data_IF_711435222188
#
_entry.id   IF_711435222188
#
_cell.length_a   1.000
_cell.length_b   1.000
_cell.length_c   1.000
_cell.angle_alpha   90.00
_cell.angle_beta   90.00
_cell.angle_gamma   90.00
#
_symmetry.space_group_name_H-M   'P 1'
#
loop_
_entity.id
_entity.type
_entity.pdbx_description
1 polymer ?
#
# COMPACT_ATOMS: atom_id res chain seq x y z
N UNK A 1 18.46 29.80 10.14
CA UNK A 1 18.21 28.67 10.43
C UNK A 1 18.43 28.62 9.68
N UNK A 2 18.16 28.67 9.29
CA UNK A 2 17.34 27.62 9.14
C UNK A 2 16.66 27.65 8.56
N UNK A 3 15.97 27.69 8.58
CA UNK A 3 15.01 26.43 8.12
C UNK A 3 14.49 26.14 7.93
N UNK A 4 14.15 25.75 8.51
CA UNK A 4 13.45 25.15 7.94
C UNK A 4 13.13 24.45 7.05
N UNK A 5 12.93 24.45 7.08
CA UNK A 5 12.53 24.19 6.35
C UNK A 5 11.82 23.94 6.20
N UNK A 6 11.24 23.69 5.68
CA UNK A 6 9.81 23.50 5.37
C UNK A 6 10.38 22.07 4.34
N UNK A 7 9.50 21.62 4.78
CA UNK A 7 9.50 20.39 3.98
C UNK A 7 8.67 20.85 2.92
N UNK A 8 9.23 20.27 1.72
CA UNK A 8 8.63 20.60 0.58
C UNK A 8 7.30 19.31 0.46
N UNK A 9 6.40 19.84 0.77
CA UNK A 9 4.97 19.28 1.14
C UNK A 9 5.16 17.97 -0.12
N UNK A 10 4.97 19.14 -1.14
CA UNK A 10 4.27 18.36 -2.34
C UNK A 10 4.66 18.17 -3.44
N UNK A 11 6.36 18.12 -2.86
CA UNK A 11 7.04 17.97 -4.27
C UNK A 11 7.60 16.54 -3.96
N UNK A 12 7.33 15.66 -4.64
CA UNK A 12 7.85 14.25 -4.98
C UNK A 12 9.25 14.39 -5.38
N UNK A 13 10.08 13.26 -4.99
CA UNK A 13 11.23 13.62 -5.65
C UNK A 13 10.67 12.95 -7.04
N UNK A 14 11.88 13.44 -8.20
CA UNK A 14 11.21 12.96 -9.73
C UNK A 14 12.30 11.39 -9.99
N UNK A 15 13.58 11.11 -9.20
CA UNK A 15 14.30 10.52 -9.60
C UNK A 15 14.51 10.24 -7.74
N UNK A 16 14.35 8.46 -7.79
CA UNK A 16 15.02 8.00 -6.68
C UNK A 16 16.46 8.00 -7.10
N UNK A 17 17.00 7.68 -6.30
CA UNK A 17 18.56 7.52 -6.15
C UNK A 17 18.94 6.08 -6.85
N UNK A 18 19.57 5.73 -7.92
CA UNK A 18 19.78 4.42 -8.32
C UNK A 18 20.39 3.76 -6.70
N UNK A 19 19.95 2.60 -7.27
CA UNK A 19 19.98 2.01 -5.68
C UNK A 19 19.64 1.72 -4.60
N UNK A 20 18.64 3.30 -4.23
CA UNK A 20 17.41 3.18 -3.65
C UNK A 20 17.31 1.97 -3.21
N UNK A 21 16.49 1.66 -2.03
CA UNK A 21 15.33 1.26 -1.50
C UNK A 21 13.97 1.09 -2.60
N UNK A 22 13.43 0.27 -2.56
CA UNK A 22 11.76 0.27 -2.62
C UNK A 22 10.83 0.69 -1.39
N UNK A 23 10.42 1.20 -1.45
CA UNK A 23 8.95 2.02 -0.36
C UNK A 23 7.81 1.24 -0.15
N UNK A 24 7.62 0.79 0.73
CA UNK A 24 5.91 -0.23 1.08
C UNK A 24 5.07 0.96 2.01
N UNK A 25 4.17 1.95 1.79
CA UNK A 25 3.70 2.78 3.05
C UNK A 25 2.26 1.48 3.27
N UNK A 26 2.06 1.40 4.56
CA UNK A 26 0.84 1.14 4.52
C UNK A 26 0.10 1.60 5.90
N UNK A 27 -1.04 1.29 5.50
CA UNK A 27 -2.23 1.84 7.45
C UNK A 27 -3.09 0.47 7.42
N UNK A 28 -2.72 0.30 8.77
CA UNK A 28 -3.58 -0.51 9.43
C UNK A 28 -3.17 -0.47 10.88
N UNK A 29 -4.44 -0.38 11.62
CA UNK A 29 -4.49 0.08 13.00
C UNK A 29 -3.85 -1.10 13.84
N UNK A 30 -4.07 -2.40 13.20
CA UNK A 30 -3.63 -3.37 13.78
C UNK A 30 -2.23 -3.59 13.79
N UNK A 31 -1.70 -3.24 14.86
CA UNK A 31 -0.08 -3.15 15.15
C UNK A 31 0.48 -4.58 14.15
N UNK A 32 -0.10 -5.67 14.66
CA UNK A 32 0.67 -6.85 14.76
C UNK A 32 0.80 -7.20 13.13
N UNK A 33 -0.63 -7.27 12.61
CA UNK A 33 -0.58 -7.47 11.45
C UNK A 33 0.26 -6.08 10.17
N UNK A 34 0.16 -5.12 11.43
CA UNK A 34 1.05 -3.95 9.84
C UNK A 34 2.55 -4.67 10.03
N UNK A 35 2.83 -5.00 11.53
CA UNK A 35 4.65 -5.45 11.52
C UNK A 35 4.78 -6.57 11.02
N UNK A 36 3.85 -7.39 10.59
CA UNK A 36 4.38 -8.37 9.80
C UNK A 36 4.40 -8.36 8.50
N UNK A 37 3.14 -7.61 7.83
CA UNK A 37 3.47 -6.95 6.93
C UNK A 37 4.93 -6.08 6.34
N UNK A 38 5.22 -5.02 7.63
CA UNK A 38 6.35 -4.39 7.06
C UNK A 38 7.40 -5.35 7.27
N UNK A 39 7.26 -6.07 7.97
CA UNK A 39 8.59 -7.26 8.22
C UNK A 39 8.95 -8.13 6.74
N UNK A 40 7.57 -8.23 6.13
CA UNK A 40 7.96 -9.01 5.08
C UNK A 40 8.18 -8.34 3.72
N UNK A 41 7.71 -7.09 4.11
CA UNK A 41 8.51 -5.74 3.11
C UNK A 41 9.83 -5.76 3.07
N UNK A 42 10.28 -5.61 4.05
CA UNK A 42 11.54 -5.66 4.64
C UNK A 42 12.22 -6.75 3.73
N UNK A 43 12.33 -7.91 4.15
CA UNK A 43 12.99 -9.33 3.52
C UNK A 43 12.91 -9.18 1.86
N UNK A 44 11.79 -8.63 1.17
CA UNK A 44 11.78 -8.12 0.23
C UNK A 44 12.40 -7.53 -0.29
N UNK A 45 13.40 -6.69 0.20
CA UNK A 45 14.00 -5.39 -0.42
C UNK A 45 13.19 -3.79 0.15
N UNK A 46 11.94 -3.90 0.65
CA UNK A 46 11.44 -2.82 0.61
C UNK A 46 12.16 -2.15 1.78
N UNK A 47 11.87 -0.69 2.47
CA UNK A 47 12.03 -0.09 3.24
C UNK A 47 10.08 0.24 3.77
N UNK A 48 10.09 -0.25 4.68
CA UNK A 48 8.38 -0.12 4.88
C UNK A 48 7.87 0.94 6.21
N UNK A 49 6.99 1.72 5.61
CA UNK A 49 6.59 2.86 6.66
C UNK A 49 5.12 2.50 7.19
N UNK A 50 4.73 2.22 8.22
CA UNK A 50 4.03 1.75 8.52
C UNK A 50 2.72 3.31 9.29
N UNK A 51 1.56 3.12 9.28
CA UNK A 51 0.36 4.52 9.43
C UNK A 51 -0.58 3.74 9.81
N UNK A 52 -0.98 4.56 10.65
CA UNK A 52 -2.70 3.68 11.60
C UNK A 52 -3.65 5.08 11.50
N UNK A 53 -3.05 6.04 11.26
CA UNK A 53 -4.35 6.78 10.33
C UNK A 53 -4.56 7.51 9.25
N UNK A 54 -5.45 7.96 8.52
CA UNK A 54 -5.81 8.54 7.43
C UNK A 54 -4.60 9.84 7.22
N UNK A 55 -4.84 10.77 8.22
CA UNK A 55 -3.87 11.46 7.93
C UNK A 55 -2.75 10.94 8.00
N UNK A 56 -2.19 10.57 9.41
CA UNK A 56 -0.44 10.17 8.59
C UNK A 56 -0.50 9.09 7.15
N UNK A 57 -1.21 8.36 6.84
CA UNK A 57 -1.09 7.83 5.60
C UNK A 57 -1.09 8.96 4.36
N UNK A 58 -1.84 10.26 4.44
CA UNK A 58 -2.04 10.45 3.46
C UNK A 58 -0.50 11.39 3.44
N UNK A 59 -0.17 12.15 4.73
CA UNK A 59 1.12 12.88 4.85
C UNK A 59 2.40 12.12 4.40
N UNK A 60 2.34 10.35 5.01
CA UNK A 60 3.41 9.77 4.48
C UNK A 60 3.74 9.36 2.84
N UNK A 61 2.64 9.39 2.11
CA UNK A 61 2.34 9.15 1.09
C UNK A 61 2.92 10.32 0.42
N UNK A 62 2.39 11.15 0.86
CA UNK A 62 3.18 12.72 -0.17
C UNK A 62 4.89 12.65 0.16
N UNK A 63 5.27 12.43 1.05
CA UNK A 63 6.48 12.51 2.06
C UNK A 63 7.58 11.34 0.99
N UNK A 64 6.60 10.55 0.91
CA UNK A 64 7.65 9.13 0.48
C UNK A 64 7.85 8.13 -0.60
N UNK A 65 6.63 8.96 -1.31
CA UNK A 65 6.67 8.24 -2.77
C UNK A 65 6.83 7.07 -2.53
N UNK A 66 6.14 6.13 -2.51
CA UNK A 66 5.99 4.45 -2.53
C UNK A 66 5.47 3.99 -3.18
N UNK A 67 6.74 3.02 -3.78
CA UNK A 67 6.31 1.81 -4.94
C UNK A 67 4.96 0.96 -4.52
N UNK A 68 4.69 0.48 -3.41
CA UNK A 68 4.23 -0.57 -2.46
C UNK A 68 2.87 0.27 -1.95
N UNK A 69 1.71 0.44 -1.94
CA UNK A 69 0.46 1.23 -0.66
C UNK A 69 0.14 -0.46 -0.27
N UNK A 70 -0.17 -0.38 0.96
CA UNK A 70 -1.32 -1.78 1.67
C UNK A 70 -2.08 -0.71 2.25
N UNK A 71 -3.35 -1.25 1.87
CA UNK A 71 -4.18 -0.55 2.61
C UNK A 71 -5.57 -1.40 3.13
N UNK A 72 -5.72 -1.39 4.62
CA UNK A 72 -6.69 -2.32 5.42
C UNK A 72 -7.95 -0.83 4.96
N UNK A 73 -8.89 -1.78 4.46
CA UNK A 73 -10.00 -1.29 4.24
C UNK A 73 -11.23 -1.27 5.76
N UNK A 74 -11.18 -1.80 6.76
CA UNK A 74 -11.53 -2.06 7.75
C UNK A 74 -11.38 -1.07 8.88
N UNK A 75 -10.59 0.16 8.38
CA UNK A 75 -9.99 1.30 9.37
C UNK A 75 -11.11 1.61 10.13
N UNK A 76 -11.22 2.14 11.64
CA UNK A 76 -12.26 2.24 12.03
C UNK A 76 -13.14 3.87 12.18
N UNK A 77 -11.97 4.57 11.64
CA UNK A 77 -12.66 6.13 11.54
C UNK A 77 -12.62 6.60 9.92
N UNK A 78 -11.65 5.58 9.16
CA UNK A 78 -11.49 5.93 7.95
C UNK A 78 -11.80 5.11 6.96
N UNK A 79 -12.77 5.65 6.03
CA UNK A 79 -12.97 4.91 4.91
C UNK A 79 -11.75 4.35 3.82
N UNK A 80 -12.09 3.54 3.89
CA UNK A 80 -10.29 2.79 2.55
C UNK A 80 -11.15 3.34 1.28
N UNK A 81 -12.33 3.42 0.99
CA UNK A 81 -12.55 4.06 -0.54
C UNK A 81 -12.25 5.71 -0.64
N UNK A 82 -12.42 6.20 0.57
CA UNK A 82 -11.78 7.55 0.34
C UNK A 82 -9.76 7.59 0.54
N UNK A 83 -9.62 6.85 0.94
CA UNK A 83 -7.92 6.64 0.56
C UNK A 83 -7.87 6.31 -0.91
N UNK A 84 -8.97 5.24 -1.18
CA UNK A 84 -8.68 4.85 -2.72
C UNK A 84 -8.66 5.95 -3.54
N UNK A 85 -9.83 6.80 -3.65
CA UNK A 85 -10.14 8.18 -3.91
C UNK A 85 -8.56 9.35 -3.55
N UNK A 86 -8.18 9.33 -2.54
CA UNK A 86 -7.21 10.42 -2.75
C UNK A 86 -6.08 9.46 -3.58
N UNK A 87 -5.18 8.51 -3.11
CA UNK A 87 -4.57 8.01 -4.18
C UNK A 87 -4.85 8.29 -5.63
N UNK A 88 -6.17 8.44 -5.81
CA UNK A 88 -6.31 8.32 -7.46
C UNK A 88 -6.35 10.18 -7.84
N UNK A 89 -6.41 10.74 -7.00
CA UNK A 89 -6.45 12.07 -7.06
C UNK A 89 -5.04 12.54 -7.41
N UNK A 90 -4.11 11.80 -6.10
CA UNK A 90 -2.67 11.99 -6.84
C UNK A 90 -1.89 11.25 -7.62
N UNK A 91 -2.82 10.33 -8.52
CA UNK A 91 -1.95 10.13 -9.99
C UNK A 91 -1.25 9.05 -9.03
N UNK A 92 -1.62 8.53 -8.47
CA UNK A 92 -0.51 7.29 -7.92
C UNK A 92 -0.50 6.32 -8.77
N UNK A 93 1.04 5.82 -8.61
CA UNK A 93 2.04 4.60 -9.80
C UNK A 93 2.01 3.42 -8.38
N UNK A 94 1.81 3.76 -7.39
CA UNK A 94 1.98 2.59 -6.76
C UNK A 94 1.20 1.41 -7.01
N UNK A 95 1.81 0.03 -6.66
CA UNK A 95 0.52 -0.95 -6.45
C UNK A 95 -0.24 -0.69 -5.37
N UNK A 96 -1.10 -0.93 -5.41
CA UNK A 96 -2.47 -0.88 -4.53
C UNK A 96 -2.62 -2.22 -3.69
N UNK A 97 -2.37 -3.07 -2.45
CA UNK A 97 -2.59 -3.84 -2.20
C UNK A 97 -4.12 -3.69 -1.26
N UNK A 98 -5.28 -4.02 -1.17
CA UNK A 98 -6.38 -3.93 -0.55
C UNK A 98 -5.65 -5.16 0.38
N UNK A 99 -6.24 -4.84 2.07
CA UNK A 99 -6.55 -5.92 2.93
C UNK A 99 -7.72 -5.89 3.48
N UNK A 100 -8.02 -7.19 4.26
CA UNK A 100 -9.43 -7.35 4.86
C UNK A 100 -9.83 -7.81 5.53
N UNK A 101 -10.00 -8.30 6.95
CA UNK A 101 -10.58 -9.56 7.65
C UNK A 101 -12.09 -9.37 7.50
N UNK A 102 -12.71 -8.59 6.74
CA UNK A 102 -14.45 -9.29 6.85
C UNK A 102 -14.51 -10.06 5.35
N UNK A 103 -15.26 -9.33 4.71
CA UNK A 103 -16.03 -9.93 3.59
C UNK A 103 -15.47 -9.53 2.46
N UNK A 104 -15.05 -10.69 1.47
CA UNK A 104 -14.44 -11.43 0.48
C UNK A 104 -15.04 -9.95 -0.68
N UNK A 105 -16.22 -9.47 -0.90
CA UNK A 105 -17.18 -8.92 -1.31
C UNK A 105 -16.54 -7.19 -1.39
N UNK A 106 -16.14 -7.12 -0.05
CA UNK A 106 -15.91 -6.27 0.14
C UNK A 106 -14.17 -5.62 -0.55
N UNK A 107 -13.65 -7.07 0.09
CA UNK A 107 -12.19 -6.42 -0.83
C UNK A 107 -12.14 -6.91 -2.72
N UNK A 108 -13.46 -6.86 -3.03
CA UNK A 108 -13.51 -7.30 -4.64
C UNK A 108 -14.39 -6.01 -5.15
N UNK A 109 -15.25 -5.19 -3.63
CA UNK A 109 -15.36 -4.35 -4.42
C UNK A 109 -14.74 -3.12 -4.86
N UNK A 110 -13.37 -3.08 -3.74
CA UNK A 110 -12.71 -1.93 -3.46
C UNK A 110 -11.65 -2.32 -5.02
N UNK A 111 -10.99 -3.10 -5.26
CA UNK A 111 -10.01 -3.53 -6.38
C UNK A 111 -11.04 -2.76 -7.93
N UNK A 112 -12.76 -3.32 -7.72
CA UNK A 112 -13.25 -2.36 -8.57
C UNK A 112 -13.39 -1.43 -8.90
N UNK A 113 -13.22 -0.98 -7.58
CA UNK A 113 -13.15 0.82 -7.57
C UNK A 113 -12.21 1.39 -8.01
N UNK A 114 -10.95 1.00 -7.09
CA UNK A 114 -8.99 1.41 -7.30
C UNK A 114 -9.14 1.22 -8.59
N UNK A 115 -9.47 0.34 -9.91
CA UNK A 115 -9.35 0.01 -10.64
C UNK A 115 -9.77 1.06 -11.70
N UNK A 116 -11.21 1.07 -11.65
CA UNK A 116 -12.08 2.14 -12.35
C UNK A 116 -11.54 3.44 -12.21
N UNK A 117 -10.82 3.69 -11.21
CA UNK A 117 -9.99 5.13 -10.80
C UNK A 117 -8.84 5.51 -11.63
N UNK A 118 -8.22 3.86 -12.19
CA UNK A 118 -7.17 4.11 -12.64
C UNK A 118 -6.19 3.78 -11.27
N UNK A 119 -6.34 3.12 -10.55
CA UNK A 119 -5.60 2.48 -9.77
C UNK A 119 -4.43 0.92 -10.24
N UNK A 120 -3.19 1.38 -10.02
CA UNK A 120 -2.54 -0.46 -10.19
C UNK A 120 -3.09 -1.26 -8.73
N UNK A 121 -4.35 -1.98 -9.01
CA UNK A 121 -4.31 -2.75 -8.04
C UNK A 121 -4.02 -4.24 -7.93
N UNK A 122 -4.00 -4.79 -6.69
CA UNK A 122 -3.17 -6.17 -6.65
C UNK A 122 -3.85 -6.77 -5.36
N UNK A 123 -3.35 -8.12 -5.37
CA UNK A 123 -4.06 -8.94 -4.89
C UNK A 123 -5.82 -9.46 -4.75
N UNK A 124 -6.50 -8.87 -4.44
CA UNK A 124 -6.18 -8.36 -3.02
C UNK A 124 -6.23 -9.63 -2.15
N UNK A 125 -5.48 -9.24 -1.03
CA UNK A 125 -5.67 -10.10 0.12
C UNK A 125 -6.71 -10.04 1.31
N UNK A 126 -7.04 -11.64 1.88
CA UNK A 126 -7.74 -11.40 3.13
C UNK A 126 -7.02 -11.81 4.46
N UNK A 127 -7.69 -11.41 5.87
CA UNK A 127 -6.57 -11.35 6.96
C UNK A 127 -7.37 -12.92 7.25
N UNK A 128 -6.37 -13.58 7.63
CA UNK A 128 -5.29 -13.70 8.11
C UNK A 128 -4.35 -13.30 6.80
N UNK A 129 -3.32 -12.36 6.70
CA UNK A 129 -2.62 -12.43 5.29
C UNK A 129 -1.21 -13.46 5.64
N UNK A 130 -1.19 -14.62 4.91
CA UNK A 130 -0.31 -15.30 4.56
C UNK A 130 0.94 -15.32 3.96
N UNK A 131 2.30 -15.09 4.36
CA UNK A 131 3.40 -14.71 3.96
C UNK A 131 3.84 -14.45 2.31
N UNK A 132 3.16 -15.96 1.84
CA UNK A 132 3.70 -16.32 0.82
C UNK A 132 2.40 -15.58 -0.48
N UNK A 133 1.15 -15.21 -0.20
CA UNK A 133 0.66 -14.36 -0.16
C UNK A 133 0.78 -12.62 -0.59
N UNK A 134 1.34 -12.57 0.14
CA UNK A 134 1.79 -11.19 0.67
C UNK A 134 2.76 -10.70 -0.19
N UNK A 135 3.80 -11.73 -0.26
CA UNK A 135 5.00 -11.74 -1.26
C UNK A 135 4.78 -11.61 -2.72
N UNK A 136 3.90 -12.31 -3.30
CA UNK A 136 3.41 -12.23 -4.94
C UNK A 136 2.92 -11.28 -4.81
N UNK A 137 2.23 -10.67 -4.03
CA UNK A 137 1.28 -9.39 -4.41
C UNK A 137 2.38 -8.29 -4.31
N UNK A 138 3.42 -8.47 -3.95
CA UNK A 138 4.10 -6.99 -3.81
C UNK A 138 5.13 -7.22 -4.57
N UNK A 139 5.21 -8.10 -4.98
CA UNK A 139 6.49 -8.59 -6.35
C UNK A 139 4.80 -8.49 -7.93
N UNK A 140 3.87 -8.02 -7.57
CA UNK A 140 3.41 -7.91 -9.10
C UNK A 140 2.82 -9.01 -9.36
N UNK A 141 2.71 -10.29 -8.74
CA UNK A 141 2.69 -11.81 -9.32
C UNK A 141 1.26 -11.91 -8.69
N UNK A 142 -0.08 -12.31 -9.27
CA UNK A 142 -1.19 -12.72 -9.14
C UNK A 142 -1.28 -13.75 -8.77
N UNK A 143 -2.44 -14.44 -7.56
CA UNK A 143 -1.77 -15.54 -7.04
C UNK A 143 -2.42 -16.58 -8.22
N UNK A 144 -3.47 -16.12 -9.00
CA UNK A 144 -3.64 -17.29 -10.35
C UNK A 144 -2.70 -17.20 -11.36
N UNK A 145 -1.15 -16.13 -11.05
CA UNK A 145 -0.23 -16.45 -12.28
C UNK A 145 0.29 -17.39 -11.50
N UNK A 146 0.76 -17.57 -10.38
CA UNK A 146 1.59 -18.69 -9.92
C UNK A 146 0.69 -20.22 -9.70
N UNK A 147 -0.58 -19.86 -9.98
CA UNK A 147 -1.38 -20.89 -10.13
C UNK A 147 -1.69 -21.81 -12.03
N UNK A 148 -1.27 -20.53 -12.74
CA UNK A 148 -1.23 -20.72 -13.80
C UNK A 148 -0.15 -21.74 -14.14
N UNK A 149 1.13 -21.15 -13.49
CA UNK A 149 2.62 -21.84 -13.62
C UNK A 149 2.46 -23.29 -13.10
N UNK A 150 1.92 -22.80 -12.34
CA UNK A 150 1.61 -24.19 -11.74
C UNK A 150 2.01 -25.09 -11.57
N UNK A 151 2.39 -24.42 -11.92
CA UNK A 151 2.26 -25.49 -12.02
C UNK A 151 2.49 -25.35 -11.37
#
# INVERSE_FOLDING_TARGET
MTEPLLPEPAVKPLLRQPGGRRRLLLIDDELSVARFIAHAAEECGYEAIITVSAESFRSQYLASDPDVVVLDLALPRSDGVELLRFLAEEKCRALVLPISGFDQRVLEAAVRLGTALGLRMAGPLQKPVRLQQLIDAMQGREAQDAGCIGF
#
